data_IF_566555741412
#
_entry.id   IF_566555741412
#
_cell.length_a   1.000
_cell.length_b   1.000
_cell.length_c   1.000
_cell.angle_alpha   90.00
_cell.angle_beta   90.00
_cell.angle_gamma   90.00
#
_symmetry.space_group_name_H-M   'P 1'
#
loop_
_entity.id
_entity.type
_entity.pdbx_description
1 polymer ?
#
# COMPACT_ATOMS: atom_id res chain seq x y z
N UNK A 1 -12.16 28.75 -27.05
CA UNK A 1 -10.71 27.11 -27.63
C UNK A 1 -10.64 26.36 -26.34
N UNK A 2 -11.50 25.38 -26.30
CA UNK A 2 -11.59 24.81 -24.85
C UNK A 2 -10.55 23.39 -24.62
N UNK A 3 -10.10 23.45 -23.82
CA UNK A 3 -9.24 22.25 -23.49
C UNK A 3 -9.46 20.92 -23.45
N UNK A 4 -8.21 20.71 -23.89
CA UNK A 4 -8.59 19.20 -24.90
C UNK A 4 -7.51 18.34 -23.65
N UNK A 5 -6.33 18.78 -22.68
CA UNK A 5 -5.90 18.52 -22.09
C UNK A 5 -6.16 17.67 -20.32
N UNK A 6 -7.78 18.13 -20.04
CA UNK A 6 -8.44 17.58 -19.23
C UNK A 6 -9.08 16.35 -19.00
N UNK A 7 -9.39 15.69 -19.95
CA UNK A 7 -9.80 14.29 -20.42
C UNK A 7 -8.90 12.89 -20.09
N UNK A 8 -7.62 13.41 -20.53
CA UNK A 8 -6.92 12.05 -19.93
C UNK A 8 -6.65 11.78 -18.42
N UNK A 9 -6.48 12.53 -17.70
CA UNK A 9 -6.65 12.29 -16.38
C UNK A 9 -7.57 11.93 -15.41
N UNK A 10 -8.57 11.84 -16.13
CA UNK A 10 -9.93 11.09 -15.35
C UNK A 10 -10.16 10.02 -16.03
N UNK A 11 -9.68 9.50 -17.39
CA UNK A 11 -10.29 8.22 -17.52
C UNK A 11 -9.44 7.18 -16.78
N UNK A 12 -8.10 6.99 -16.56
CA UNK A 12 -7.07 6.39 -16.03
C UNK A 12 -7.31 6.40 -14.42
N UNK A 13 -7.96 7.42 -14.03
CA UNK A 13 -7.54 7.75 -12.40
C UNK A 13 -9.60 7.09 -12.33
N UNK A 14 -10.09 7.19 -13.01
CA UNK A 14 -11.50 6.01 -12.97
C UNK A 14 -11.31 5.03 -12.99
N UNK A 15 -10.38 4.51 -13.88
CA UNK A 15 -10.20 3.08 -14.32
C UNK A 15 -9.57 2.17 -13.67
N UNK A 16 -8.35 2.96 -12.47
CA UNK A 16 -6.97 1.94 -12.15
C UNK A 16 -7.97 1.24 -11.28
N UNK A 17 -7.54 0.03 -10.89
CA UNK A 17 -7.87 -0.84 -9.89
C UNK A 17 -7.31 -2.04 -9.58
N UNK A 18 -7.43 -2.77 -8.69
CA UNK A 18 -6.43 -4.20 -8.33
C UNK A 18 -5.50 -4.39 -8.89
N UNK A 19 -4.11 -4.69 -8.78
CA UNK A 19 -3.85 -5.39 -10.05
C UNK A 19 -2.90 -4.67 -10.99
N UNK A 20 -2.90 -3.16 -11.09
CA UNK A 20 -2.57 -2.40 -12.01
C UNK A 20 -1.31 -2.07 -11.66
N UNK A 21 -0.53 -2.23 -12.22
CA UNK A 21 0.90 -1.54 -12.34
C UNK A 21 0.91 -0.03 -12.75
N UNK A 22 1.53 0.77 -11.65
CA UNK A 22 1.64 1.87 -12.19
C UNK A 22 3.03 2.72 -12.18
N UNK A 23 3.51 3.94 -12.51
CA UNK A 23 4.38 4.56 -12.15
C UNK A 23 4.20 5.89 -11.03
N UNK A 24 4.73 5.72 -9.62
CA UNK A 24 4.64 6.64 -9.07
C UNK A 24 6.06 6.57 -8.00
N UNK A 25 6.32 8.10 -7.87
CA UNK A 25 7.59 8.61 -7.15
C UNK A 25 7.65 8.59 -5.73
N UNK A 26 8.74 6.97 -5.26
CA UNK A 26 8.82 6.72 -4.20
C UNK A 26 10.09 7.08 -3.83
N UNK A 27 11.06 7.17 -2.66
CA UNK A 27 10.00 7.95 -1.51
C UNK A 27 8.85 9.11 -1.55
N UNK A 28 7.77 8.68 -1.19
CA UNK A 28 7.74 10.47 -0.63
C UNK A 28 8.42 10.59 0.59
N UNK A 29 8.92 12.18 -0.42
CA UNK A 29 10.83 12.36 0.71
C UNK A 29 11.17 11.47 1.94
N UNK A 30 12.02 11.17 2.13
CA UNK A 30 12.07 10.52 3.57
C UNK A 30 13.23 11.81 3.96
N UNK A 31 13.01 12.50 5.42
CA UNK A 31 13.43 13.84 5.79
C UNK A 31 14.96 12.67 6.00
N UNK A 32 15.01 11.79 6.46
CA UNK A 32 16.24 11.25 7.05
C UNK A 32 17.34 10.33 6.38
N UNK A 33 16.51 10.23 5.10
CA UNK A 33 17.38 10.06 4.03
C UNK A 33 17.94 11.17 2.59
N UNK A 34 17.37 11.96 2.51
CA UNK A 34 17.54 13.50 1.67
C UNK A 34 17.14 12.83 0.30
N UNK A 35 17.16 11.14 0.23
CA UNK A 35 17.33 10.56 -1.15
C UNK A 35 15.86 11.16 -2.23
N UNK A 36 16.15 11.85 -3.49
CA UNK A 36 15.60 12.38 -4.22
C UNK A 36 14.27 11.65 -4.96
N UNK A 37 13.04 11.48 -4.87
CA UNK A 37 11.89 10.81 -5.11
C UNK A 37 12.37 10.49 -6.31
N UNK A 38 11.86 8.86 -6.71
CA UNK A 38 12.33 8.02 -7.42
C UNK A 38 11.33 7.54 -8.37
N UNK A 39 10.66 7.98 -9.96
CA UNK A 39 9.64 7.05 -10.14
C UNK A 39 9.95 5.55 -10.34
N UNK A 40 8.99 4.82 -10.24
CA UNK A 40 9.57 3.72 -9.86
C UNK A 40 7.75 2.73 -10.26
N UNK A 41 7.82 1.54 -10.37
CA UNK A 41 7.04 0.97 -11.03
C UNK A 41 6.05 0.49 -9.31
N UNK A 42 5.09 0.79 -9.28
CA UNK A 42 4.20 0.50 -8.04
C UNK A 42 2.64 -0.64 -8.17
N UNK A 43 2.68 -1.65 -7.98
CA UNK A 43 1.52 -2.14 -7.57
C UNK A 43 -0.02 -1.75 -6.78
N UNK A 44 -1.07 -1.75 -7.67
CA UNK A 44 -2.23 -1.17 -6.64
C UNK A 44 -2.69 -2.59 -6.17
N UNK A 45 -2.76 -2.72 -4.49
CA UNK A 45 -2.97 -3.68 -3.86
C UNK A 45 -5.02 -4.05 -3.72
N UNK A 46 -4.91 -2.61 -3.50
CA UNK A 46 -6.26 -1.84 -3.31
C UNK A 46 -6.59 -0.70 -3.53
N UNK A 47 -8.56 -0.21 -4.14
CA UNK A 47 -8.85 0.87 -4.29
C UNK A 47 -9.90 0.87 -3.67
N UNK A 48 -9.91 2.13 -3.18
CA UNK A 48 -11.29 2.21 -2.24
C UNK A 48 -11.62 4.00 -2.79
N UNK A 49 -13.20 3.80 -2.85
CA UNK A 49 -14.09 5.22 -3.30
C UNK A 49 -14.18 6.05 -2.22
N UNK A 50 -13.83 7.33 -1.53
CA UNK A 50 -14.32 7.90 -0.51
C UNK A 50 -14.62 8.79 -0.82
N UNK A 51 -15.46 10.12 -0.36
CA UNK A 51 -16.32 11.13 -0.52
C UNK A 51 -14.83 12.38 -0.96
N UNK A 52 -14.29 12.33 -0.75
CA UNK A 52 -12.99 12.96 -1.25
C UNK A 52 -11.87 12.36 -2.40
N UNK A 53 -13.23 11.69 -3.18
CA UNK A 53 -12.46 10.86 -4.08
C UNK A 53 -11.78 9.48 -3.81
N UNK A 54 -11.07 9.11 -4.95
CA UNK A 54 -10.59 7.78 -5.21
C UNK A 54 -9.20 7.31 -4.74
N UNK A 55 -9.16 6.32 -3.78
CA UNK A 55 -7.50 6.06 -3.04
C UNK A 55 -7.06 5.08 -3.71
N UNK A 56 -5.83 4.41 -3.75
CA UNK A 56 -5.26 3.52 -4.02
C UNK A 56 -3.99 3.04 -3.11
N UNK A 57 -4.12 1.50 -2.82
CA UNK A 57 -2.90 1.31 -1.72
C UNK A 57 -1.72 0.67 -2.99
N UNK A 58 -0.71 1.54 -3.15
CA UNK A 58 0.03 0.89 -4.01
C UNK A 58 1.20 -0.08 -2.57
N UNK A 59 1.99 -0.72 -3.37
CA UNK A 59 3.33 -1.64 -2.69
C UNK A 59 4.46 -1.19 -3.72
N UNK A 60 5.21 -0.65 -3.19
CA UNK A 60 6.78 -0.15 -4.65
C UNK A 60 7.40 -1.75 -4.50
N UNK A 61 7.61 -1.36 -6.33
CA UNK A 61 8.63 -2.20 -7.22
C UNK A 61 9.92 -2.06 -6.69
N UNK A 62 10.80 -2.80 -6.24
CA UNK A 62 12.36 -2.92 -6.45
C UNK A 62 13.01 -3.96 -7.34
N UNK A 63 14.06 -3.90 -8.04
CA UNK A 63 14.63 -5.19 -8.49
C UNK A 63 15.78 -5.46 -8.14
N UNK A 64 15.79 -4.86 -7.03
CA UNK A 64 16.97 -5.56 -6.43
C UNK A 64 17.08 -7.10 -5.87
N UNK A 65 17.72 -7.69 -6.23
CA UNK A 65 17.57 -9.08 -5.32
C UNK A 65 17.73 -9.28 -3.95
N UNK A 66 17.03 -8.71 -3.50
CA UNK A 66 17.00 -9.19 -1.40
C UNK A 66 16.30 -10.66 -1.71
N UNK A 67 16.58 -11.23 -0.27
CA UNK A 67 15.70 -12.84 0.24
C UNK A 67 14.04 -11.95 0.30
N UNK A 68 13.32 -12.65 0.36
CA UNK A 68 11.64 -12.39 0.56
C UNK A 68 11.56 -12.99 2.10
N UNK A 69 11.37 -11.51 2.63
CA UNK A 69 11.81 -11.37 4.11
C UNK A 69 10.16 -11.14 4.19
N UNK A 70 9.47 -12.36 4.82
CA UNK A 70 8.21 -12.50 4.97
C UNK A 70 6.92 -12.90 4.22
N UNK A 71 7.05 -13.27 3.64
CA UNK A 71 6.42 -14.19 2.45
C UNK A 71 5.11 -12.89 1.75
N UNK A 72 5.25 -11.60 1.92
CA UNK A 72 4.24 -10.68 1.21
C UNK A 72 4.56 -10.12 0.10
N UNK A 73 5.91 -10.40 -0.49
CA UNK A 73 6.45 -10.33 -1.49
C UNK A 73 5.25 -10.85 -2.68
N UNK A 74 5.15 -9.97 -3.34
CA UNK A 74 4.49 -10.33 -4.79
C UNK A 74 5.79 -10.08 -6.32
N UNK A 75 6.60 -11.19 -6.40
CA UNK A 75 7.21 -11.48 -7.51
C UNK A 75 7.21 -11.60 -8.98
N UNK A 76 7.31 -11.07 -9.71
CA UNK A 76 6.98 -11.16 -11.29
C UNK A 76 8.33 -11.36 -11.70
N UNK A 77 8.88 -12.11 -12.57
CA UNK A 77 10.23 -13.31 -13.03
C UNK A 77 9.86 -13.62 -14.44
N UNK A 78 8.33 -14.47 -15.08
CA UNK A 78 8.10 -14.76 -16.04
C UNK A 78 8.02 -14.07 -17.34
N UNK A 79 8.49 -14.02 -18.01
CA UNK A 79 8.49 -12.94 -19.14
C UNK A 79 7.33 -12.05 -19.99
N UNK A 80 6.16 -13.09 -20.00
CA UNK A 80 4.99 -13.08 -20.08
C UNK A 80 4.25 -12.34 -18.94
N UNK A 81 4.60 -12.78 -17.89
CA UNK A 81 4.17 -11.68 -16.69
C UNK A 81 4.42 -10.02 -16.77
N UNK A 82 5.84 -10.25 -17.24
CA UNK A 82 6.75 -8.57 -17.36
C UNK A 82 6.03 -8.14 -18.70
N UNK A 83 5.59 -8.36 -19.61
CA UNK A 83 5.45 -8.11 -20.53
C UNK A 83 3.62 -6.99 -20.41
N UNK A 84 3.00 -8.14 -20.06
CA UNK A 84 2.09 -8.26 -19.99
C UNK A 84 1.18 -6.61 -18.28
N UNK A 85 2.35 -6.69 -17.75
CA UNK A 85 2.38 -5.87 -16.59
C UNK A 85 3.59 -3.88 -17.21
N UNK A 86 3.85 -4.09 -17.96
CA UNK A 86 4.48 -3.43 -18.89
C UNK A 86 5.98 -3.28 -17.92
N UNK A 87 6.74 -4.30 -17.71
CA UNK A 87 7.71 -4.33 -16.95
C UNK A 87 9.11 -4.80 -18.46
N UNK A 88 9.89 -4.34 -17.50
CA UNK A 88 11.64 -4.56 -18.67
C UNK A 88 12.03 -5.27 -18.02
N UNK A 89 12.04 -5.34 -16.08
CA UNK A 89 12.98 -6.20 -15.55
C UNK A 89 12.02 -6.71 -14.42
N UNK A 90 12.50 -7.71 -14.09
CA UNK A 90 11.96 -8.93 -12.88
C UNK A 90 11.81 -7.54 -11.81
N UNK A 91 10.59 -7.85 -11.40
CA UNK A 91 10.32 -7.27 -10.00
C UNK A 91 9.79 -7.49 -9.08
N UNK A 92 9.83 -7.37 -7.50
CA UNK A 92 9.47 -7.54 -6.72
C UNK A 92 8.58 -6.11 -6.05
N UNK A 93 7.28 -6.58 -5.90
CA UNK A 93 6.14 -5.30 -4.96
C UNK A 93 6.27 -6.42 -3.63
N UNK A 94 6.84 -5.06 -2.80
CA UNK A 94 6.90 -5.37 -1.24
C UNK A 94 5.83 -4.70 -0.61
N UNK A 95 5.02 -5.79 -0.29
CA UNK A 95 3.79 -5.52 0.75
C UNK A 95 3.83 -4.93 2.28
N UNK A 96 4.86 -5.12 2.41
CA UNK A 96 5.09 -5.11 3.96
C UNK A 96 5.58 -3.56 4.08
N UNK A 97 5.29 -2.81 3.37
CA UNK A 97 5.56 -1.58 3.05
C UNK A 97 4.86 -0.53 1.78
N UNK A 98 3.31 -0.10 2.60
CA UNK A 98 2.37 -0.29 1.74
C UNK A 98 2.05 1.94 1.88
N UNK A 99 1.48 2.26 0.77
CA UNK A 99 1.48 3.85 0.64
C UNK A 99 0.01 4.15 0.39
N UNK A 100 -1.13 4.39 0.73
CA UNK A 100 -2.35 4.85 0.45
C UNK A 100 -1.97 6.50 -0.24
N UNK A 101 -2.49 6.64 -1.28
CA UNK A 101 -2.47 7.91 -2.17
C UNK A 101 -3.59 8.12 -2.82
N UNK A 102 -4.11 9.36 -3.10
CA UNK A 102 -5.20 10.03 -3.75
C UNK A 102 -4.88 9.64 -4.69
N UNK A 103 -5.74 9.44 -6.32
CA UNK A 103 -5.60 9.67 -7.47
C UNK A 103 -4.83 10.48 -8.00
N UNK A 104 -5.40 11.97 -7.69
CA UNK A 104 -4.85 13.14 -7.81
C UNK A 104 -3.47 13.50 -7.73
N UNK A 105 -2.85 12.76 -6.89
CA UNK A 105 -1.14 12.79 -5.97
C UNK A 105 -0.53 13.29 -7.59
N UNK A 106 -0.05 14.48 -7.17
CA UNK A 106 0.90 14.31 -8.20
C UNK A 106 2.86 13.41 -8.20
N UNK A 107 2.22 12.37 -7.14
CA UNK A 107 3.50 11.34 -7.41
C UNK A 107 3.04 10.26 -8.45
N UNK A 108 1.70 10.49 -9.00
CA UNK A 108 1.78 9.48 -10.61
C UNK A 108 2.48 10.02 -11.45
N UNK A 109 3.37 9.60 -11.67
CA UNK A 109 4.60 9.57 -12.93
C UNK A 109 4.10 9.33 -14.38
N UNK A 110 3.65 9.81 -14.98
CA UNK A 110 3.18 9.57 -16.63
C UNK A 110 4.87 9.56 -17.12
N UNK A 111 5.95 10.29 -17.01
CA UNK A 111 7.04 9.64 -17.64
C UNK A 111 6.83 10.10 -19.43
N UNK A 112 7.02 9.50 -20.38
CA UNK A 112 7.04 9.42 -21.56
C UNK A 112 5.64 9.20 -22.41
N UNK A 113 4.45 8.56 -21.05
CA UNK A 113 3.23 8.20 -21.46
C UNK A 113 2.43 9.05 -21.27
N UNK A 114 0.81 9.11 -21.68
CA UNK A 114 -0.07 9.83 -21.46
C UNK A 114 -0.75 9.11 -20.18
N UNK A 115 -0.51 7.86 -19.46
CA UNK A 115 -1.46 7.61 -18.09
C UNK A 115 0.28 7.00 -17.08
N UNK A 116 -0.08 7.31 -16.00
CA UNK A 116 0.73 6.55 -15.26
C UNK A 116 0.66 4.57 -15.19
N UNK A 117 -0.68 4.46 -15.59
CA UNK A 117 -0.73 2.88 -16.00
C UNK A 117 0.36 2.39 -16.87
N UNK A 118 1.35 1.13 -16.10
CA UNK A 118 2.02 0.79 -16.97
C UNK A 118 1.35 -0.58 -17.51
N UNK A 119 0.29 -1.36 -16.97
CA UNK A 119 -0.10 -2.74 -17.40
C UNK A 119 -0.74 -3.31 -16.05
N UNK A 120 -1.27 -4.26 -15.84
CA UNK A 120 -1.94 -4.78 -15.16
C UNK A 120 -1.14 -6.19 -15.07
N UNK A 121 -1.34 -6.79 -13.80
CA UNK A 121 -0.58 -8.73 -13.22
C UNK A 121 -1.81 -9.79 -14.36
N UNK A 122 -1.05 -10.65 -14.86
CA UNK A 122 -1.56 -11.62 -15.33
C UNK A 122 -2.56 -12.23 -14.39
N UNK A 123 -3.66 -13.20 -14.83
CA UNK A 123 -4.67 -13.74 -13.64
C UNK A 123 -3.67 -14.78 -12.16
N UNK A 124 -2.39 -15.33 -13.48
CA UNK A 124 -1.86 -16.49 -12.18
C UNK A 124 -1.08 -15.21 -11.14
N UNK A 125 -0.50 -14.21 -12.12
CA UNK A 125 0.03 -12.97 -10.91
C UNK A 125 -0.77 -12.16 -9.70
N UNK A 126 -1.84 -12.00 -10.49
CA UNK A 126 -3.17 -11.80 -9.34
C UNK A 126 -4.00 -12.61 -8.36
N UNK A 127 -3.85 -13.83 -8.75
CA UNK A 127 -4.30 -14.53 -7.91
C UNK A 127 -2.95 -15.12 -6.28
N UNK A 128 -1.81 -14.59 -6.93
CA UNK A 128 -0.72 -14.19 -6.02
C UNK A 128 -0.30 -13.34 -5.12
N UNK A 129 -1.50 -12.17 -5.41
CA UNK A 129 -1.27 -10.79 -5.47
C UNK A 129 -2.79 -11.12 -4.09
N UNK A 130 -3.51 -11.71 -4.65
CA UNK A 130 -4.76 -11.79 -3.62
C UNK A 130 -4.65 -12.79 -2.49
N UNK A 131 -3.82 -13.70 -2.23
CA UNK A 131 -3.40 -14.58 -1.43
C UNK A 131 -2.94 -13.74 -0.36
N UNK A 132 -1.91 -12.56 -0.89
CA UNK A 132 -1.15 -11.59 -0.37
C UNK A 132 -2.45 -10.73 0.63
N UNK A 133 -3.08 -10.10 -0.17
CA UNK A 133 -4.17 -9.59 0.59
C UNK A 133 -4.81 -9.84 1.50
N UNK A 134 -5.61 -10.79 1.30
CA UNK A 134 -6.36 -11.75 2.37
C UNK A 134 -5.30 -11.84 3.55
N UNK A 135 -4.15 -12.06 3.52
CA UNK A 135 -3.41 -12.11 4.71
C UNK A 135 -3.07 -10.51 5.44
N UNK A 136 -2.61 -9.62 4.51
CA UNK A 136 -2.71 -8.36 5.21
C UNK A 136 -3.94 -8.00 5.67
N UNK A 137 -5.27 -8.27 5.45
CA UNK A 137 -6.30 -8.47 5.92
C UNK A 137 -6.97 -8.96 7.26
N UNK A 138 -6.27 -10.35 7.16
CA UNK A 138 -6.75 -11.03 8.70
C UNK A 138 -5.69 -10.22 9.52
N UNK A 139 -4.50 -9.96 9.03
CA UNK A 139 -3.54 -9.45 10.38
C UNK A 139 -4.05 -7.98 10.96
N UNK A 140 -4.06 -7.34 9.99
CA UNK A 140 -5.20 -6.00 9.73
C UNK A 140 -6.32 -5.87 10.68
N UNK A 141 -7.22 -6.50 10.85
CA UNK A 141 -8.19 -7.05 11.39
C UNK A 141 -8.03 -7.43 12.93
N UNK A 142 -7.27 -8.15 13.33
CA UNK A 142 -6.17 -9.20 14.35
C UNK A 142 -5.77 -7.77 15.12
N UNK A 143 -4.84 -7.30 14.57
CA UNK A 143 -4.63 -5.87 14.97
C UNK A 143 -5.68 -4.26 15.46
N UNK A 144 -6.49 -4.40 14.28
CA UNK A 144 -7.95 -3.27 15.02
C UNK A 144 -8.40 -4.27 16.07
N UNK A 145 -8.89 -5.35 15.92
CA UNK A 145 -9.66 -5.73 17.42
C UNK A 145 -8.59 -5.96 19.15
N UNK A 146 -7.06 -6.09 18.87
CA UNK A 146 -5.90 -5.84 19.84
C UNK A 146 -6.23 -4.08 20.23
N UNK A 147 -7.01 -3.30 18.96
CA UNK A 147 -6.44 -2.18 19.13
C UNK A 147 -7.77 -1.32 20.60
N UNK A 148 -8.70 -2.34 20.05
CA UNK A 148 -10.04 -2.43 20.64
C UNK A 148 -10.18 -2.89 22.09
N UNK A 149 -9.66 -3.70 21.99
CA UNK A 149 -9.66 -4.15 23.49
C UNK A 149 -8.92 -3.85 24.28
N UNK A 150 -7.49 -3.00 23.93
CA UNK A 150 -6.87 -1.92 24.53
C UNK A 150 -7.21 -0.78 25.25
N UNK A 151 -8.25 -0.17 24.53
CA UNK A 151 -8.97 1.08 24.54
C UNK A 151 -9.97 1.19 25.44
N UNK A 152 -10.64 -0.37 25.04
CA UNK A 152 -11.89 -1.29 25.96
C UNK A 152 -11.10 -0.60 27.79
N UNK A 153 -10.17 -1.65 27.72
CA UNK A 153 -9.54 -1.62 29.03
C UNK A 153 -8.51 -0.56 29.38
N UNK A 154 -8.28 0.39 28.62
CA UNK A 154 -7.42 1.84 29.61
C UNK A 154 -9.29 2.67 29.94
N UNK A 155 -10.54 2.41 29.56
CA UNK A 155 -11.51 2.99 29.92
C UNK A 155 -11.59 2.64 31.21
N UNK A 156 -11.58 1.61 31.74
CA UNK A 156 -11.91 1.05 33.07
C UNK A 156 -11.08 1.38 34.30
N UNK A 157 -10.95 2.26 35.00
CA UNK A 157 -10.04 2.69 35.80
C UNK A 157 -10.10 1.78 37.05
N UNK A 158 -9.09 1.04 37.00
CA UNK A 158 -9.28 0.15 38.27
C UNK A 158 -8.69 0.81 39.29
N UNK A 159 -9.67 1.28 40.04
CA UNK A 159 -9.28 1.19 41.43
C UNK A 159 -8.72 0.52 42.39
N UNK A 160 -7.70 0.88 42.70
CA UNK A 160 -6.64 -0.19 43.74
C UNK A 160 -7.49 0.18 45.05
N UNK A 161 -7.81 -0.25 45.66
CA UNK A 161 -8.34 -0.19 47.34
C UNK A 161 -7.02 -0.94 47.96
N UNK A 162 -6.60 0.03 48.56
CA UNK A 162 -5.36 0.20 49.62
C UNK A 162 -6.02 -0.46 50.78
N UNK A 163 -5.46 -1.71 50.94
CA UNK A 163 -5.65 -2.73 52.34
C UNK A 163 -4.87 -1.40 53.52
N UNK A 164 -6.11 -1.07 54.29
CA UNK A 164 -5.55 -0.45 56.01
C UNK A 164 -4.76 -1.37 57.05
N UNK A 165 -3.45 -1.48 57.11
CA UNK A 165 -2.73 -2.02 58.48
C UNK A 165 -3.04 -2.25 59.65
N UNK A 166 -3.67 -3.20 59.89
CA UNK A 166 -3.77 -2.96 61.69
C UNK A 166 -2.90 -2.41 62.61
N UNK A 167 -3.19 -1.43 63.18
CA UNK A 167 -2.06 -0.83 64.36
C UNK A 167 -2.55 -1.96 65.52
N UNK A 168 -0.96 -2.48 66.02
CA UNK A 168 -1.02 -2.61 67.07
C UNK A 168 -0.22 -2.36 67.79
N UNK A 169 -1.18 -1.68 69.55
CA UNK A 169 0.06 -1.01 70.30
C UNK A 169 0.44 -1.66 70.96
N UNK A 170 1.80 -1.55 71.60
CA UNK A 170 2.32 -1.67 72.70
C UNK A 170 2.60 -0.44 73.37
#
# INVERSE_FOLDING_TARGET
>A
MFDHATNGMKSWADEISVGDVVLFAYPVADPETGAKPKIRPCLVLESSTHQDGKRVLLAFGTSTPARCRGGYDITLRHPGDLIVAGLVKPTRFVASRLLSVSVGNPGFGTRDRETPVLGRLSAASAERMNRVRARLHAEHDIAAERRKERAAQRLFTVEHRKRKPLVSQM
#
